data_IF_621411231775
#
_entry.id   IF_621411231775
#
_cell.length_a   1.000
_cell.length_b   1.000
_cell.length_c   1.000
_cell.angle_alpha   90.00
_cell.angle_beta   90.00
_cell.angle_gamma   90.00
#
_symmetry.space_group_name_H-M   'P 1'
#
loop_
_entity.id
_entity.type
_entity.pdbx_description
1 polymer ?
#
# COMPACT_ATOMS: atom_id res chain seq x y z
N UNK A 1 -35.74 21.34 16.77
CA UNK A 1 -37.23 20.93 16.08
C UNK A 1 -36.66 19.23 15.90
N UNK A 2 -37.41 18.42 16.54
CA UNK A 2 -37.54 17.10 16.51
C UNK A 2 -37.81 16.69 15.52
N UNK A 3 -37.63 15.60 14.30
CA UNK A 3 -39.00 14.94 13.54
C UNK A 3 -39.57 14.31 14.37
N UNK A 4 -40.65 15.02 14.53
CA UNK A 4 -41.97 14.15 14.93
C UNK A 4 -42.58 13.55 13.91
N UNK A 5 -42.37 12.23 14.23
CA UNK A 5 -43.59 11.23 13.27
C UNK A 5 -44.51 10.90 13.67
N UNK A 6 -45.92 11.76 13.24
CA UNK A 6 -47.14 11.33 13.79
C UNK A 6 -48.19 10.35 12.90
N UNK A 7 -48.37 9.42 13.74
CA UNK A 7 -49.67 8.12 12.92
C UNK A 7 -50.22 8.62 13.39
N UNK A 8 -51.55 8.58 11.93
CA UNK A 8 -52.92 9.10 12.61
C UNK A 8 -54.24 7.62 12.10
N UNK A 9 -54.93 6.81 12.47
CA UNK A 9 -55.52 5.96 12.48
C UNK A 9 -57.09 6.59 12.62
N UNK A 10 -57.62 6.12 11.51
CA UNK A 10 -59.46 6.30 10.96
C UNK A 10 -60.05 5.37 11.19
N UNK A 11 -60.41 4.44 12.25
CA UNK A 11 -61.17 3.39 12.08
C UNK A 11 -63.01 3.64 12.64
N UNK A 12 -64.13 3.22 11.97
CA UNK A 12 -65.37 3.31 12.27
C UNK A 12 -65.28 1.50 13.79
N UNK A 13 -65.58 2.09 14.91
CA UNK A 13 -66.00 0.85 15.50
C UNK A 13 -67.39 0.72 16.20
N UNK A 14 -67.74 -0.48 15.69
CA UNK A 14 -68.91 -0.45 16.65
C UNK A 14 -69.17 -0.85 18.49
N UNK A 15 -70.10 -0.71 18.91
CA UNK A 15 -70.00 -0.58 20.13
C UNK A 15 -69.48 -2.21 21.03
N UNK A 16 -68.26 -1.45 21.82
CA UNK A 16 -67.83 -3.13 22.23
C UNK A 16 -66.53 -3.45 21.55
N UNK A 17 -66.18 -2.94 20.32
CA UNK A 17 -64.96 -3.44 19.10
C UNK A 17 -63.88 -2.07 19.84
N UNK A 18 -62.49 -2.90 20.14
CA UNK A 18 -61.33 -2.99 19.99
C UNK A 18 -60.15 -1.93 19.17
N UNK A 19 -59.82 -1.31 19.17
CA UNK A 19 -58.64 -0.93 17.87
C UNK A 19 -57.38 -1.47 18.26
N UNK A 20 -56.78 -2.11 17.41
CA UNK A 20 -55.45 -2.98 18.52
C UNK A 20 -54.41 -2.24 17.26
N UNK A 21 -53.46 -1.74 17.54
CA UNK A 21 -52.54 -0.55 16.41
C UNK A 21 -51.37 -1.34 16.95
N UNK A 22 -50.74 -2.45 15.96
CA UNK A 22 -49.27 -2.82 15.77
C UNK A 22 -48.33 -2.32 15.34
N UNK A 23 -47.37 -1.80 15.91
CA UNK A 23 -46.49 -0.83 15.02
C UNK A 23 -45.28 -1.78 14.78
N UNK A 24 -44.65 -2.39 13.66
CA UNK A 24 -43.29 -2.68 13.90
C UNK A 24 -42.38 -1.65 13.32
N UNK A 25 -41.32 -1.42 14.19
CA UNK A 25 -40.17 -0.66 13.91
C UNK A 25 -38.98 -1.71 13.32
N UNK A 26 -38.48 -1.37 11.86
CA UNK A 26 -37.45 -2.03 11.38
C UNK A 26 -36.52 -1.77 11.80
N UNK A 27 -35.69 -1.81 12.76
CA UNK A 27 -34.19 -1.51 13.30
C UNK A 27 -33.00 -1.69 12.30
N UNK A 28 -33.58 -2.54 11.41
CA UNK A 28 -32.32 -3.16 10.40
C UNK A 28 -31.40 -2.06 9.72
N UNK A 29 -32.36 -1.21 8.89
CA UNK A 29 -31.84 0.19 8.20
C UNK A 29 -30.93 1.09 9.38
N UNK A 30 -31.46 1.47 10.45
CA UNK A 30 -30.52 2.40 11.15
C UNK A 30 -29.69 1.85 11.49
N UNK A 31 -29.49 -0.02 12.00
CA UNK A 31 -28.34 -0.36 12.29
C UNK A 31 -27.08 -0.51 10.94
N UNK A 32 -27.46 -0.91 9.46
CA UNK A 32 -26.46 -0.61 8.67
C UNK A 32 -25.87 0.36 8.38
N UNK A 33 -26.88 1.49 8.41
CA UNK A 33 -26.08 2.99 8.11
C UNK A 33 -25.47 3.23 9.46
N UNK A 34 -25.38 2.94 10.65
CA UNK A 34 -24.68 2.67 11.55
C UNK A 34 -22.94 2.11 11.08
N UNK A 35 -23.22 0.76 11.06
CA UNK A 35 -21.78 0.13 10.42
C UNK A 35 -21.25 0.96 8.87
N UNK A 36 -21.95 0.95 7.90
CA UNK A 36 -21.54 1.98 6.91
C UNK A 36 -20.53 3.35 7.78
N UNK A 37 -21.81 4.25 8.13
CA UNK A 37 -20.57 5.24 8.63
C UNK A 37 -19.33 4.69 9.52
N UNK A 38 -19.44 4.10 9.98
CA UNK A 38 -18.09 3.52 11.02
C UNK A 38 -17.13 2.62 10.33
N UNK A 39 -17.21 1.99 9.22
CA UNK A 39 -16.83 1.52 7.92
C UNK A 39 -16.02 2.89 7.49
N UNK A 40 -16.78 3.50 7.18
CA UNK A 40 -16.13 4.92 6.38
C UNK A 40 -15.20 5.52 7.35
N UNK A 41 -15.42 5.89 8.30
CA UNK A 41 -14.48 6.14 9.23
C UNK A 41 -13.07 5.98 9.24
N UNK A 42 -13.18 4.55 9.60
CA UNK A 42 -12.28 3.65 9.66
C UNK A 42 -11.08 3.27 8.78
N UNK A 43 -12.03 3.59 7.00
CA UNK A 43 -11.54 3.93 6.02
C UNK A 43 -10.27 5.07 5.78
N UNK A 44 -10.89 6.32 6.04
CA UNK A 44 -10.45 7.70 6.10
C UNK A 44 -9.25 7.77 7.20
N UNK A 45 -9.52 7.10 8.24
CA UNK A 45 -8.41 7.48 9.32
C UNK A 45 -7.46 6.76 8.57
N UNK A 46 -7.19 5.18 8.42
CA UNK A 46 -6.39 4.54 7.74
C UNK A 46 -5.74 5.20 5.99
N UNK A 47 -6.85 6.24 5.44
CA UNK A 47 -6.08 6.88 4.10
C UNK A 47 -5.35 7.83 4.67
N UNK A 48 -5.71 8.91 5.75
CA UNK A 48 -4.83 10.13 6.45
C UNK A 48 -3.70 9.23 6.84
N UNK A 49 -3.36 8.16 7.36
CA UNK A 49 -2.40 7.89 7.92
C UNK A 49 -0.94 7.83 7.40
N UNK A 50 -1.49 7.39 6.11
CA UNK A 50 -0.03 6.99 4.97
C UNK A 50 0.54 8.38 4.82
N UNK A 51 1.47 8.71 5.19
CA UNK A 51 2.21 10.15 4.55
C UNK A 51 3.48 9.72 3.44
N UNK A 52 3.80 8.77 3.06
CA UNK A 52 4.50 8.30 2.24
C UNK A 52 4.25 7.02 1.31
N UNK A 53 4.41 7.05 0.37
CA UNK A 53 3.52 5.67 -0.41
C UNK A 53 5.16 5.43 -1.27
N UNK A 54 5.11 3.91 -0.64
CA UNK A 54 6.05 2.98 -0.89
C UNK A 54 6.30 1.99 -1.72
N UNK A 55 6.60 2.06 -3.19
CA UNK A 55 6.28 0.56 -3.83
C UNK A 55 7.95 0.21 -4.42
N UNK A 56 7.18 -1.26 -4.45
CA UNK A 56 8.09 -1.90 -5.26
C UNK A 56 7.72 -3.00 -6.56
N UNK A 57 8.36 -2.17 -7.67
CA UNK A 57 8.28 -3.13 -9.10
C UNK A 57 9.14 -4.01 -9.25
N UNK A 58 9.21 -4.90 -10.07
CA UNK A 58 9.93 -5.71 -10.69
C UNK A 58 9.72 -6.17 -12.41
N UNK A 59 10.36 -5.96 -13.27
CA UNK A 59 10.40 -6.20 -14.17
C UNK A 59 11.25 -7.07 -15.20
N UNK A 60 11.35 -7.90 -16.45
CA UNK A 60 12.05 -8.96 -16.52
C UNK A 60 13.45 -7.91 -18.25
N UNK A 61 13.97 -8.05 -17.95
CA UNK A 61 14.91 -7.35 -19.05
C UNK A 61 15.87 -8.55 -19.49
N UNK A 62 15.75 -8.22 -20.85
CA UNK A 62 16.24 -9.03 -21.73
C UNK A 62 17.92 -8.78 -21.65
N UNK A 63 18.67 -9.79 -21.83
CA UNK A 63 20.65 -9.78 -21.77
C UNK A 63 20.45 -10.01 -22.98
N UNK A 64 21.54 -9.95 -23.74
CA UNK A 64 22.23 -10.49 -24.83
C UNK A 64 23.15 -11.89 -24.92
N UNK A 65 23.25 -12.43 -23.48
CA UNK A 65 24.22 -13.39 -23.04
C UNK A 65 22.94 -14.42 -22.49
N UNK A 66 21.68 -13.87 -22.63
CA UNK A 66 20.78 -15.11 -22.38
C UNK A 66 20.45 -15.59 -20.72
N UNK A 67 20.87 -14.64 -19.76
CA UNK A 67 21.21 -14.76 -18.38
C UNK A 67 20.10 -13.91 -18.16
N UNK A 68 19.22 -14.52 -17.21
CA UNK A 68 18.27 -14.52 -16.13
C UNK A 68 18.57 -12.89 -15.61
N UNK A 69 17.83 -11.68 -15.87
CA UNK A 69 18.19 -10.44 -15.22
C UNK A 69 16.44 -9.75 -15.43
N UNK A 70 16.43 -9.39 -13.70
CA UNK A 70 15.24 -8.49 -13.65
C UNK A 70 15.62 -6.81 -13.19
N UNK A 71 14.87 -5.67 -13.98
CA UNK A 71 15.10 -4.52 -13.09
C UNK A 71 14.28 -4.61 -12.57
N UNK A 72 14.53 -4.02 -11.06
CA UNK A 72 13.73 -4.03 -9.87
C UNK A 72 13.76 -2.18 -9.47
N UNK A 73 12.69 -1.52 -9.44
CA UNK A 73 12.04 -0.06 -9.16
C UNK A 73 11.62 0.57 -7.78
N UNK A 74 12.07 0.64 -7.54
CA UNK A 74 11.87 0.84 -5.82
C UNK A 74 11.33 2.80 -6.36
N UNK A 75 10.08 3.04 -5.75
CA UNK A 75 9.30 3.70 -6.08
C UNK A 75 9.13 4.72 -3.92
N UNK A 76 9.30 6.09 -4.25
CA UNK A 76 8.87 6.87 -3.24
C UNK A 76 8.25 8.23 -3.15
N UNK A 77 7.19 8.38 -3.05
CA UNK A 77 5.87 9.57 -2.86
C UNK A 77 5.70 9.81 -2.25
N UNK A 78 6.36 11.05 -1.65
CA UNK A 78 5.33 12.02 -0.51
C UNK A 78 4.21 12.36 -0.67
N UNK A 79 3.28 11.86 0.45
CA UNK A 79 2.16 12.56 0.51
C UNK A 79 1.69 14.11 1.78
N UNK A 80 2.79 13.99 2.30
CA UNK A 80 3.25 15.34 3.10
C UNK A 80 4.79 15.47 3.21
N UNK A 81 5.49 16.61 3.72
CA UNK A 81 6.29 16.79 3.94
C UNK A 81 7.10 16.15 4.76
N UNK A 82 7.95 15.52 3.72
CA UNK A 82 9.14 14.36 4.85
C UNK A 82 10.76 14.65 4.82
N UNK A 83 11.49 14.32 5.80
CA UNK A 83 12.88 14.58 5.63
C UNK A 83 13.65 13.49 6.31
N UNK A 84 14.93 13.25 5.92
CA UNK A 84 16.14 12.37 6.24
C UNK A 84 15.66 11.13 5.90
N UNK A 85 15.07 11.33 4.77
CA UNK A 85 14.49 9.99 4.43
C UNK A 85 15.24 8.70 3.37
N UNK A 86 15.77 7.54 4.63
CA UNK A 86 16.71 6.48 4.34
C UNK A 86 16.02 5.45 3.79
N UNK A 87 15.95 5.03 2.31
CA UNK A 87 15.55 3.93 1.65
C UNK A 87 16.73 2.82 1.88
N UNK A 88 16.31 1.64 2.21
CA UNK A 88 17.12 0.51 2.37
C UNK A 88 16.33 -0.81 1.40
N UNK A 89 17.19 -1.12 0.73
CA UNK A 89 16.62 -2.48 -0.64
C UNK A 89 17.60 -3.49 0.02
N UNK A 90 17.21 -4.97 0.37
CA UNK A 90 17.43 -6.14 0.40
C UNK A 90 17.69 -7.16 -0.75
N UNK A 91 18.76 -7.54 -0.98
CA UNK A 91 18.48 -8.20 -2.94
C UNK A 91 18.41 -10.02 -2.25
N UNK A 92 17.42 -10.95 -2.39
CA UNK A 92 17.86 -12.04 -2.41
C UNK A 92 18.79 -12.66 -2.47
N UNK A 93 19.83 -13.77 -1.77
CA UNK A 93 20.61 -14.48 -1.58
C UNK A 93 20.87 -14.58 -3.07
N UNK A 94 20.41 -15.49 -4.06
CA UNK A 94 20.87 -15.99 -5.30
C UNK A 94 20.97 -15.40 -6.85
N UNK A 95 20.90 -14.02 -6.18
CA UNK A 95 20.98 -12.98 -7.15
C UNK A 95 22.26 -12.69 -7.23
N UNK A 96 22.88 -11.53 -8.32
CA UNK A 96 23.86 -11.04 -7.73
C UNK A 96 23.57 -9.09 -8.48
N UNK A 97 23.94 -8.30 -8.10
CA UNK A 97 24.10 -7.08 -8.49
C UNK A 97 24.54 -6.92 -9.76
N UNK A 98 23.89 -6.27 -10.73
CA UNK A 98 24.22 -5.94 -11.99
C UNK A 98 24.66 -4.09 -11.66
N UNK A 99 26.22 -3.76 -11.87
CA UNK A 99 26.75 -2.15 -11.44
C UNK A 99 26.05 -1.09 -12.18
N UNK A 100 25.11 -1.54 -12.98
CA UNK A 100 24.10 -0.26 -13.49
C UNK A 100 23.10 -0.28 -13.12
N UNK A 101 22.84 1.29 -12.28
CA UNK A 101 21.47 1.70 -11.89
C UNK A 101 21.25 2.86 -12.85
N UNK A 102 20.06 3.21 -12.46
CA UNK A 102 19.03 4.32 -12.93
C UNK A 102 19.33 5.91 -12.58
N UNK A 103 19.11 6.57 -12.70
CA UNK A 103 19.30 8.51 -13.14
C UNK A 103 19.60 8.13 -11.60
N UNK A 104 19.29 7.56 -10.47
CA UNK A 104 19.91 7.90 -9.18
C UNK A 104 20.67 6.87 -8.77
N UNK A 105 21.81 6.65 -8.43
CA UNK A 105 22.58 5.62 -8.21
C UNK A 105 22.60 5.22 -6.42
N UNK A 106 22.75 4.13 -5.90
CA UNK A 106 22.78 4.23 -4.08
C UNK A 106 23.60 5.13 -3.68
N UNK A 107 23.62 5.76 -2.83
CA UNK A 107 24.96 6.20 -2.07
C UNK A 107 25.28 4.68 -1.36
N UNK A 108 25.05 3.99 -0.85
CA UNK A 108 25.77 2.87 0.04
C UNK A 108 25.91 1.74 -0.84
N UNK A 109 26.26 0.69 -1.06
CA UNK A 109 26.34 -0.43 -1.68
C UNK A 109 27.25 -1.21 -0.45
N UNK A 110 26.39 -2.47 0.17
CA UNK A 110 26.66 -3.53 0.83
C UNK A 110 26.64 -4.48 0.00
N UNK A 111 28.16 -5.18 -0.59
CA UNK A 111 27.91 -6.67 -1.17
C UNK A 111 27.65 -7.48 -0.71
N UNK A 112 28.77 -7.57 1.02
CA UNK A 112 28.62 -8.80 1.90
C UNK A 112 27.09 -8.98 2.43
N UNK A 113 26.36 -7.95 2.65
CA UNK A 113 24.82 -8.30 3.06
C UNK A 113 24.05 -7.88 1.94
N UNK A 114 24.51 -7.92 0.83
CA UNK A 114 23.22 -7.51 -0.06
C UNK A 114 22.15 -6.34 -0.02
N UNK A 115 22.82 -5.64 0.39
CA UNK A 115 21.71 -4.21 0.98
C UNK A 115 22.31 -3.23 -0.22
N UNK A 116 21.71 -2.17 -0.30
CA UNK A 116 21.05 -0.62 -1.37
C UNK A 116 20.42 0.11 -0.61
N UNK A 117 21.14 1.18 -0.24
CA UNK A 117 21.02 2.46 0.87
C UNK A 117 20.72 3.62 -0.45
N UNK A 118 19.74 4.22 -0.18
CA UNK A 118 19.63 5.75 -0.62
C UNK A 118 19.39 6.35 0.11
N UNK A 119 20.06 7.53 0.26
CA UNK A 119 19.42 8.95 1.42
C UNK A 119 19.22 10.04 0.64
N UNK A 120 17.60 10.50 0.92
CA UNK A 120 16.96 11.52 0.16
C UNK A 120 16.65 12.52 1.52
N UNK A 121 17.12 13.69 1.09
CA UNK A 121 17.36 14.87 2.14
C UNK A 121 15.89 15.41 2.77
N UNK A 122 15.31 15.52 2.13
CA UNK A 122 13.91 15.88 1.92
C UNK A 122 12.90 15.43 0.05
N UNK A 123 11.18 15.13 0.81
CA UNK A 123 10.43 15.05 -0.17
C UNK A 123 9.59 16.22 0.02
N UNK A 124 9.14 16.94 -0.85
CA UNK A 124 7.80 18.02 -0.71
C UNK A 124 6.78 17.19 -0.75
N UNK A 125 5.47 17.50 -0.41
CA UNK A 125 4.36 16.91 -0.72
C UNK A 125 3.71 16.43 -2.03
N UNK A 126 3.45 15.20 -2.86
CA UNK A 126 3.55 15.39 -4.14
C UNK A 126 4.54 14.90 -4.85
N UNK A 127 6.14 15.08 -4.26
CA UNK A 127 6.99 14.73 -5.05
C UNK A 127 7.29 13.27 -4.48
N UNK A 128 8.35 12.55 -6.49
CA UNK A 128 8.77 11.22 -6.54
C UNK A 128 9.68 11.28 -6.13
N UNK A 129 10.62 10.51 -5.93
CA UNK A 129 11.93 9.73 -6.33
C UNK A 129 12.23 7.91 -7.05
N UNK A 130 12.20 7.61 -8.08
CA UNK A 130 12.35 6.12 -8.55
C UNK A 130 13.93 6.04 -8.27
N UNK A 131 14.49 5.18 -8.09
CA UNK A 131 15.59 4.08 -7.58
C UNK A 131 15.64 2.94 -8.05
N UNK A 132 16.06 2.94 -9.06
CA UNK A 132 16.45 1.47 -9.84
C UNK A 132 17.42 0.79 -10.35
N UNK A 133 17.40 -0.47 -10.07
CA UNK A 133 19.14 -1.00 -10.01
C UNK A 133 18.57 -2.51 -11.22
N UNK A 134 19.26 -3.01 -11.47
CA UNK A 134 19.48 -4.76 -12.04
C UNK A 134 19.74 -5.50 -11.49
N UNK A 135 19.40 -6.56 -11.16
CA UNK A 135 19.92 -8.21 -10.63
C UNK A 135 20.07 -8.96 -11.53
N UNK A 136 20.86 -10.00 -11.83
CA UNK A 136 21.15 -11.16 -12.16
C UNK A 136 21.13 -12.29 -11.46
N UNK A 137 20.25 -13.34 -12.11
CA UNK A 137 21.48 -14.90 -11.81
C UNK A 137 21.80 -15.64 -13.17
N UNK A 138 22.90 -16.19 -12.41
CA UNK A 138 23.57 -17.18 -13.87
C UNK A 138 22.58 -18.73 -13.34
N UNK A 139 21.87 -18.72 -12.59
CA UNK A 139 21.37 -19.93 -12.42
C UNK A 139 20.16 -19.69 -12.42
N UNK A 140 18.97 -20.37 -13.99
CA UNK A 140 18.02 -20.16 -14.43
C UNK A 140 17.13 -20.19 -13.25
N UNK A 141 16.37 -19.26 -12.86
CA UNK A 141 15.28 -19.12 -11.80
C UNK A 141 13.79 -19.60 -12.58
N UNK A 142 12.98 -20.34 -11.91
CA UNK A 142 11.94 -20.95 -12.74
C UNK A 142 10.70 -21.42 -11.60
N UNK A 143 9.89 -20.85 -11.51
CA UNK A 143 8.93 -20.23 -10.94
C UNK A 143 8.48 -19.18 -10.58
N UNK A 144 8.17 -19.09 -9.17
CA UNK A 144 7.54 -17.66 -8.49
C UNK A 144 8.86 -17.50 -7.90
N UNK A 145 9.06 -16.37 -8.01
CA UNK A 145 10.77 -15.60 -7.00
C UNK A 145 10.24 -14.64 -6.60
N UNK A 146 10.16 -14.30 -5.17
CA UNK A 146 9.31 -13.35 -4.22
C UNK A 146 11.30 -12.48 -3.75
N UNK A 147 10.63 -11.01 -3.92
CA UNK A 147 11.97 -10.08 -3.35
C UNK A 147 11.59 -9.59 -2.53
N UNK A 148 12.29 -9.61 -1.51
CA UNK A 148 12.27 -8.86 -0.19
C UNK A 148 11.63 -7.60 -0.12
N UNK A 149 10.55 -7.01 1.17
CA UNK A 149 10.28 -5.57 1.24
C UNK A 149 11.40 -4.58 1.21
N UNK A 150 11.53 -3.31 0.54
CA UNK A 150 12.63 -2.70 0.61
C UNK A 150 11.76 -1.76 2.06
N UNK A 151 12.52 -0.98 2.54
CA UNK A 151 12.35 0.03 3.72
C UNK A 151 12.33 1.44 3.72
N UNK A 152 11.97 2.45 4.23
CA UNK A 152 11.79 3.37 4.43
C UNK A 152 12.50 3.68 5.67
N UNK A 153 12.83 4.65 5.91
CA UNK A 153 13.08 5.53 7.81
C UNK A 153 13.03 6.87 6.86
N UNK A 154 12.32 7.50 7.83
CA UNK A 154 12.17 9.27 7.34
C UNK A 154 11.71 10.17 8.90
N UNK A 155 11.83 11.18 8.35
CA UNK A 155 11.70 12.22 9.95
C UNK A 155 9.95 12.92 9.49
N UNK A 156 9.58 12.73 10.08
CA UNK A 156 8.26 13.74 9.64
C UNK A 156 7.60 14.40 11.21
N UNK A 157 7.78 15.88 10.77
CA UNK A 157 7.70 16.89 12.39
C UNK A 157 8.50 16.51 13.32
N UNK A 158 9.81 16.00 13.17
CA UNK A 158 10.47 15.72 14.27
C UNK A 158 10.54 14.34 14.38
N UNK A 159 9.52 13.55 14.14
CA UNK A 159 9.66 12.37 14.96
C UNK A 159 9.61 11.35 13.74
N UNK A 160 10.85 10.27 13.99
CA UNK A 160 11.11 9.12 12.95
C UNK A 160 10.21 8.30 12.86
N UNK A 161 9.81 8.04 11.65
CA UNK A 161 8.89 7.02 10.99
C UNK A 161 9.30 5.67 9.58
N UNK A 162 8.54 4.80 9.79
CA UNK A 162 9.46 3.64 9.12
C UNK A 162 8.01 3.05 7.95
N UNK A 163 8.27 3.24 6.78
CA UNK A 163 7.47 2.73 5.63
C UNK A 163 7.53 1.27 5.50
N UNK A 164 7.38 0.39 5.04
CA UNK A 164 7.60 -0.91 3.82
C UNK A 164 7.14 -0.58 2.13
N UNK A 165 7.56 -1.31 2.02
CA UNK A 165 7.04 -1.47 0.29
C UNK A 165 5.67 -2.86 -0.06
N UNK A 166 5.80 -2.91 -0.84
CA UNK A 166 4.89 -3.93 -0.93
C UNK A 166 5.55 -4.66 -1.50
N UNK A 167 5.07 -6.84 -1.22
CA UNK A 167 6.04 -7.60 -2.03
C UNK A 167 6.02 -7.59 -3.29
N UNK A 168 6.91 -7.82 -4.06
CA UNK A 168 6.92 -7.90 -5.36
C UNK A 168 7.64 -9.57 -5.63
N UNK A 169 6.80 -10.38 -6.94
CA UNK A 169 7.05 -11.25 -6.98
C UNK A 169 7.30 -11.24 -8.82
N UNK A 170 7.86 -12.20 -8.98
CA UNK A 170 7.88 -12.31 -10.49
C UNK A 170 7.78 -14.15 -10.64
N UNK A 171 7.10 -14.16 -11.82
CA UNK A 171 6.67 -15.63 -12.31
C UNK A 171 7.24 -15.94 -13.75
N UNK A 172 8.51 -16.54 -13.79
CA UNK A 172 9.02 -17.16 -15.15
C UNK A 172 7.95 -18.05 -15.41
N UNK A 173 7.02 -18.04 -16.48
CA UNK A 173 6.69 -19.19 -16.91
C UNK A 173 7.15 -19.62 -17.81
N UNK A 174 7.59 -21.12 -17.70
CA UNK A 174 8.18 -21.70 -19.42
C UNK A 174 7.47 -21.62 -20.70
N UNK A 175 8.43 -20.76 -21.44
CA UNK A 175 7.76 -20.84 -22.62
C UNK A 175 7.55 -22.04 -23.18
N UNK A 176 6.23 -22.45 -23.76
CA UNK A 176 5.89 -23.96 -24.60
C UNK A 176 6.09 -23.64 -26.09
#
# INVERSE_FOLDING_TARGET
>A
NGLNIEYTWEKDLNPGEKLNVVIKTNWLYPIIVIVLIVLIIIFIIKYIKIDLIFRKNVSFVKTRGGEFALKVQVMVKARRFVEKIKVTDKLPHLVSLYEKFGAIAPDHVDVKNKKLQWNVESLNKGEERIFSYIIYSKIGVFGKFELPVARAVYELEGVSKEATSNKSFFVNKPKK
#
